data_IF_733098310941
#
_entry.id   IF_733098310941
#
_cell.length_a   1.000
_cell.length_b   1.000
_cell.length_c   1.000
_cell.angle_alpha   90.00
_cell.angle_beta   90.00
_cell.angle_gamma   90.00
#
_symmetry.space_group_name_H-M   'P 1'
#
loop_
_entity.id
_entity.type
_entity.pdbx_description
1 polymer ?
#
# COMPACT_ATOMS: atom_id res chain seq x y z
N UNK A 1 11.36 38.93 -50.14
CA UNK A 1 10.14 38.45 -50.11
C UNK A 1 10.34 36.85 -50.48
N UNK A 2 9.63 36.31 -49.86
CA UNK A 2 9.78 34.07 -49.63
C UNK A 2 8.81 34.26 -48.60
N UNK A 3 7.41 34.27 -49.09
CA UNK A 3 6.71 32.58 -48.95
C UNK A 3 6.02 32.58 -47.27
N UNK A 4 5.00 32.85 -47.30
CA UNK A 4 4.39 32.32 -46.14
C UNK A 4 3.62 30.77 -46.64
N UNK A 5 3.54 30.16 -46.57
CA UNK A 5 2.54 29.18 -46.74
C UNK A 5 1.37 29.12 -45.61
N UNK A 6 0.09 29.33 -46.25
CA UNK A 6 -1.31 29.00 -45.22
C UNK A 6 -1.81 27.68 -45.85
N UNK A 7 -2.01 26.54 -44.70
CA UNK A 7 -3.39 25.68 -44.43
C UNK A 7 -3.42 25.15 -45.82
N UNK A 8 -3.94 23.26 -45.83
CA UNK A 8 -5.10 23.07 -45.00
C UNK A 8 -5.65 22.03 -44.02
N UNK A 9 -6.05 22.15 -42.89
CA UNK A 9 -7.31 21.19 -42.82
C UNK A 9 -7.03 20.07 -43.61
N UNK A 10 -7.10 18.81 -42.27
CA UNK A 10 -8.16 17.88 -42.53
C UNK A 10 -7.09 15.97 -42.61
N UNK A 11 -6.92 15.10 -41.55
CA UNK A 11 -7.58 14.41 -41.68
C UNK A 11 -8.31 13.31 -42.42
N UNK A 12 -8.53 12.56 -42.96
CA UNK A 12 -8.92 11.28 -42.86
C UNK A 12 -8.61 10.24 -42.80
N UNK A 13 -8.86 8.73 -42.31
CA UNK A 13 -9.16 7.17 -42.46
C UNK A 13 -8.08 6.85 -42.46
N UNK A 14 -7.89 5.77 -41.20
CA UNK A 14 -7.34 4.87 -40.52
C UNK A 14 -7.66 4.09 -40.00
N UNK A 15 -9.27 3.94 -39.52
CA UNK A 15 -9.59 2.78 -38.45
C UNK A 15 -9.30 1.41 -38.48
N UNK A 16 -8.30 1.42 -38.28
CA UNK A 16 -8.03 -0.34 -38.23
C UNK A 16 -8.24 -0.47 -36.44
N UNK A 17 -9.24 -1.33 -36.28
CA UNK A 17 -9.65 -1.88 -35.18
C UNK A 17 -8.70 -3.21 -35.19
N UNK A 18 -7.94 -3.32 -34.30
CA UNK A 18 -6.74 -4.19 -33.86
C UNK A 18 -7.25 -4.34 -32.26
N UNK A 19 -8.34 -4.82 -31.78
CA UNK A 19 -8.40 -5.62 -30.84
C UNK A 19 -7.39 -6.28 -29.89
N UNK A 20 -6.11 -5.41 -29.93
CA UNK A 20 -5.53 -5.98 -28.79
C UNK A 20 -5.87 -6.00 -27.56
N UNK A 21 -6.60 -7.94 -27.14
CA UNK A 21 -6.99 -8.19 -25.87
C UNK A 21 -5.90 -7.82 -25.36
N UNK A 22 -5.51 -6.82 -24.50
CA UNK A 22 -4.35 -6.61 -23.47
C UNK A 22 -5.36 -7.14 -22.05
N UNK A 23 -5.02 -7.85 -21.46
CA UNK A 23 -5.00 -8.34 -20.25
C UNK A 23 -4.34 -7.04 -19.46
N UNK A 24 -4.78 -5.80 -19.84
CA UNK A 24 -4.65 -5.02 -18.54
C UNK A 24 -5.69 -5.59 -17.79
N UNK A 25 -4.76 -5.78 -17.19
CA UNK A 25 -5.23 -6.74 -15.32
C UNK A 25 -4.92 -5.22 -14.28
N UNK A 26 -5.75 -4.31 -14.65
CA UNK A 26 -5.99 -3.15 -14.35
C UNK A 26 -5.88 -3.47 -12.39
N UNK A 27 -4.56 -3.90 -11.98
CA UNK A 27 -5.13 -3.82 -10.38
C UNK A 27 -5.33 -2.52 -10.45
N UNK A 28 -6.51 -1.83 -9.87
CA UNK A 28 -6.60 -0.39 -9.62
C UNK A 28 -5.58 0.00 -7.93
N UNK A 29 -4.89 0.77 -8.79
CA UNK A 29 -3.72 1.22 -8.23
C UNK A 29 -5.01 2.52 -7.13
N UNK A 30 -4.91 2.31 -5.76
CA UNK A 30 -5.49 3.02 -5.21
C UNK A 30 -5.08 4.71 -5.86
N UNK A 31 -5.68 5.39 -6.60
CA UNK A 31 -5.96 6.61 -6.46
C UNK A 31 -5.42 7.54 -5.67
N UNK A 32 -4.15 7.29 -4.67
CA UNK A 32 -4.37 7.16 -3.16
C UNK A 32 -3.21 6.18 -2.39
N UNK A 33 -2.38 6.99 -3.06
CA UNK A 33 -0.83 6.52 -2.28
C UNK A 33 -1.03 6.67 -0.88
N UNK A 34 -1.07 6.26 0.04
CA UNK A 34 -0.40 5.53 1.43
C UNK A 34 0.66 6.93 1.40
N UNK A 35 -0.47 8.04 2.07
CA UNK A 35 0.66 9.30 2.21
C UNK A 35 1.95 8.50 3.59
N UNK A 36 2.50 8.10 3.37
CA UNK A 36 3.35 7.64 4.43
C UNK A 36 3.77 8.79 5.20
N UNK A 37 3.20 9.09 6.62
CA UNK A 37 2.69 10.06 7.22
C UNK A 37 4.21 10.60 7.70
N UNK A 38 4.12 11.77 6.85
CA UNK A 38 5.30 13.11 6.63
C UNK A 38 5.63 13.40 8.45
N UNK A 39 5.36 12.41 9.10
CA UNK A 39 5.79 13.04 11.08
C UNK A 39 6.22 11.41 11.25
N UNK A 40 7.24 11.72 12.01
CA UNK A 40 8.09 10.77 12.85
C UNK A 40 6.97 10.17 13.54
N UNK A 41 6.79 8.37 13.71
CA UNK A 41 6.13 8.42 14.55
C UNK A 41 6.47 8.12 16.34
N UNK A 42 7.58 8.47 16.30
CA UNK A 42 8.45 8.85 17.82
C UNK A 42 8.35 9.72 18.37
N UNK A 43 7.87 11.21 17.55
CA UNK A 43 8.18 12.53 17.75
C UNK A 43 7.25 13.30 17.38
N UNK A 44 6.96 13.12 16.15
CA UNK A 44 5.54 14.11 15.09
C UNK A 44 6.38 14.80 14.80
N UNK A 45 7.28 14.96 14.74
CA UNK A 45 8.03 16.13 13.81
C UNK A 45 8.25 15.57 12.12
N UNK A 46 8.66 16.67 11.20
CA UNK A 46 8.68 16.13 9.94
C UNK A 46 9.98 15.32 9.84
N UNK A 47 9.56 13.91 9.02
CA UNK A 47 10.48 12.97 8.35
C UNK A 47 11.70 13.79 7.76
N UNK A 48 13.00 13.43 8.12
CA UNK A 48 14.42 13.84 7.57
C UNK A 48 14.58 12.24 6.29
N UNK A 49 14.68 13.16 4.74
CA UNK A 49 15.15 11.58 3.91
C UNK A 49 15.65 10.60 4.28
N UNK A 50 16.94 11.45 5.19
CA UNK A 50 18.21 10.18 5.41
C UNK A 50 17.51 9.10 6.49
N UNK A 51 16.17 9.49 7.32
CA UNK A 51 16.02 8.81 8.39
C UNK A 51 14.92 8.85 8.04
N UNK A 52 13.72 8.56 6.92
CA UNK A 52 12.57 8.05 6.61
C UNK A 52 12.24 6.63 7.11
N UNK A 53 11.38 6.10 8.10
CA UNK A 53 10.41 7.14 8.79
C UNK A 53 10.79 8.52 10.05
N UNK A 54 12.00 8.37 10.27
CA UNK A 54 12.24 9.12 11.15
C UNK A 54 12.38 10.82 10.88
N UNK A 55 12.48 11.59 12.07
CA UNK A 55 13.35 13.01 11.76
C UNK A 55 15.23 12.45 12.13
N UNK A 56 15.32 11.94 12.82
CA UNK A 56 16.78 11.63 13.10
C UNK A 56 17.21 10.51 13.50
N UNK A 57 18.41 10.03 13.38
CA UNK A 57 18.72 8.57 14.64
C UNK A 57 18.90 8.25 15.51
N UNK A 58 18.58 9.24 16.16
CA UNK A 58 17.98 9.50 17.77
C UNK A 58 16.36 8.80 17.40
N UNK A 59 15.77 9.08 17.08
CA UNK A 59 14.17 8.35 16.79
C UNK A 59 14.17 7.01 16.28
N UNK A 60 15.00 6.43 15.54
CA UNK A 60 14.96 5.52 15.11
C UNK A 60 16.01 4.46 15.88
N UNK A 61 17.03 5.20 16.70
CA UNK A 61 17.57 4.38 17.83
C UNK A 61 16.25 4.07 19.27
N UNK A 62 15.39 4.84 19.63
CA UNK A 62 14.11 4.83 20.41
C UNK A 62 13.32 3.81 20.27
N UNK A 63 13.23 3.81 18.61
CA UNK A 63 11.69 2.59 18.02
C UNK A 63 12.87 1.78 18.06
N UNK A 64 13.54 1.23 17.69
CA UNK A 64 14.79 -0.75 17.66
C UNK A 64 14.29 -0.52 19.32
N UNK A 65 14.46 0.37 20.56
CA UNK A 65 14.82 -0.28 21.91
C UNK A 65 13.52 -0.32 22.19
N UNK A 66 12.64 -0.10 21.43
CA UNK A 66 10.94 -0.28 22.08
C UNK A 66 10.54 -1.64 21.33
N UNK A 67 11.35 -1.87 20.25
CA UNK A 67 11.00 -3.54 19.54
C UNK A 67 11.90 -4.46 20.41
N UNK A 68 13.06 -4.09 20.59
CA UNK A 68 13.24 -5.06 21.53
C UNK A 68 13.40 -4.87 22.86
N UNK A 69 12.67 -4.07 23.44
CA UNK A 69 11.73 -4.25 24.80
C UNK A 69 10.52 -4.66 25.04
N UNK A 70 9.80 -5.73 23.78
CA UNK A 70 8.44 -5.72 23.82
C UNK A 70 7.42 -5.10 23.49
N UNK A 71 7.67 -3.24 23.92
CA UNK A 71 6.73 -2.43 23.50
C UNK A 71 5.97 -2.50 22.51
N UNK A 72 6.26 -3.19 21.07
CA UNK A 72 5.16 -3.33 20.49
C UNK A 72 4.11 -4.95 20.78
N UNK A 73 3.12 -5.03 20.62
CA UNK A 73 1.90 -6.36 21.11
C UNK A 73 1.10 -5.92 19.90
N UNK A 74 0.69 -6.85 19.66
CA UNK A 74 -0.51 -7.04 18.56
C UNK A 74 -1.64 -7.68 19.94
N UNK A 75 -2.58 -7.09 19.83
CA UNK A 75 -3.49 -7.57 20.94
C UNK A 75 -4.20 -8.76 20.47
N UNK A 76 -4.19 -10.31 21.13
CA UNK A 76 -4.98 -11.31 20.44
C UNK A 76 -6.10 -11.27 21.25
N UNK A 77 -6.80 -11.78 20.38
CA UNK A 77 -8.44 -12.58 20.52
C UNK A 77 -8.41 -13.91 21.16
N UNK A 78 -8.80 -13.89 22.00
CA UNK A 78 -9.08 -15.22 22.90
C UNK A 78 -9.44 -16.12 22.53
N UNK A 79 -8.65 -16.70 21.53
CA UNK A 79 -8.41 -17.89 20.89
C UNK A 79 -8.58 -18.98 22.07
N UNK A 80 -9.87 -20.00 21.62
CA UNK A 80 -9.87 -21.03 22.46
C UNK A 80 -8.62 -21.72 22.69
N UNK A 81 -8.30 -22.10 23.64
CA UNK A 81 -7.07 -23.00 23.74
C UNK A 81 -7.03 -24.37 23.07
N UNK A 82 -6.03 -24.16 22.17
CA UNK A 82 -5.88 -25.44 21.07
C UNK A 82 -6.31 -27.13 21.44
N UNK A 83 -5.89 -27.33 23.11
CA UNK A 83 -6.51 -28.33 23.45
C UNK A 83 -7.99 -28.11 23.98
N UNK A 84 -8.54 -27.75 23.51
CA UNK A 84 -10.39 -27.54 23.70
C UNK A 84 -11.08 -27.06 22.21
N UNK A 85 -9.87 -27.53 21.07
CA UNK A 85 -10.63 -27.97 19.92
C UNK A 85 -11.27 -29.36 19.68
N UNK A 86 -12.49 -29.45 19.71
CA UNK A 86 -13.29 -30.34 19.77
C UNK A 86 -12.85 -31.62 18.56
N UNK A 87 -12.06 -32.46 18.82
CA UNK A 87 -11.47 -33.52 17.61
C UNK A 87 -12.57 -33.60 16.33
N UNK A 88 -12.16 -34.10 15.59
CA UNK A 88 -12.69 -34.30 14.26
C UNK A 88 -14.18 -35.41 14.92
N UNK A 89 -14.15 -36.08 15.63
CA UNK A 89 -14.98 -37.32 15.76
C UNK A 89 -15.99 -36.42 17.16
N UNK A 90 -15.86 -35.53 17.22
CA UNK A 90 -16.86 -34.99 19.05
C UNK A 90 -18.10 -35.44 18.51
N UNK A 91 -19.23 -35.85 19.05
CA UNK A 91 -20.74 -35.80 18.61
C UNK A 91 -20.91 -34.45 18.71
N UNK A 92 -21.73 -33.82 17.54
CA UNK A 92 -21.99 -32.50 17.57
C UNK A 92 -23.71 -32.98 18.65
N UNK A 93 -23.94 -32.02 19.26
CA UNK A 93 -24.83 -31.72 20.29
C UNK A 93 -26.01 -31.25 19.66
N UNK A 94 -27.20 -31.82 18.65
CA UNK A 94 -28.56 -31.41 18.35
C UNK A 94 -28.91 -30.13 19.12
N UNK A 95 -29.55 -28.96 18.48
CA UNK A 95 -30.01 -27.75 18.91
C UNK A 95 -31.32 -28.27 19.69
#
# INVERSE_FOLDING_TARGET
>A
MTRTCSDPSGPPAGQGRGDVVGVEMAFPHPRGGLEYPMACPICTKPADAKYRPFCSKRCADLDLGKWLGGGYAIPGDDIPDEDNMPGPDAPQRPH
#
